data_IF_968230023197
#
_entry.id   IF_968230023197
#
_cell.length_a   1.000
_cell.length_b   1.000
_cell.length_c   1.000
_cell.angle_alpha   90.00
_cell.angle_beta   90.00
_cell.angle_gamma   90.00
#
_symmetry.space_group_name_H-M   'P 1'
#
loop_
_entity.id
_entity.type
_entity.pdbx_description
1 polymer ?
#
# COMPACT_ATOMS: atom_id res chain seq x y z
N UNK A 1 -19.58 -0.42 9.94
CA UNK A 1 -18.96 1.27 9.33
C UNK A 1 -20.06 2.01 8.76
N UNK A 2 -21.12 2.06 7.56
CA UNK A 2 -22.09 2.86 6.82
C UNK A 2 -22.85 3.10 8.20
N UNK A 3 -22.62 4.35 8.21
CA UNK A 3 -23.63 5.43 8.70
C UNK A 3 -23.59 5.36 10.46
N UNK A 4 -22.16 4.44 11.04
CA UNK A 4 -22.23 4.25 12.64
C UNK A 4 -21.11 5.37 13.11
N UNK A 5 -21.39 6.56 13.73
CA UNK A 5 -20.47 7.06 14.15
C UNK A 5 -19.78 6.35 15.19
N UNK A 6 -18.34 6.73 15.15
CA UNK A 6 -16.87 6.18 16.28
C UNK A 6 -16.37 4.75 15.67
N UNK A 7 -16.93 4.30 14.44
CA UNK A 7 -16.48 2.85 14.27
C UNK A 7 -14.90 3.43 14.06
N UNK A 8 -14.42 3.95 13.35
CA UNK A 8 -13.11 4.37 13.05
C UNK A 8 -12.50 4.37 14.36
N UNK A 9 -12.75 5.62 15.35
CA UNK A 9 -12.34 5.97 16.43
C UNK A 9 -11.91 4.18 17.51
N UNK A 10 -12.84 3.52 17.12
CA UNK A 10 -12.95 2.35 18.29
C UNK A 10 -11.66 1.36 17.40
N UNK A 11 -11.89 1.19 15.96
CA UNK A 11 -10.52 0.15 15.54
C UNK A 11 -9.52 0.93 15.93
N UNK A 12 -9.47 2.47 15.41
CA UNK A 12 -7.86 2.72 15.30
C UNK A 12 -7.69 3.27 16.79
N UNK A 13 -7.94 2.85 18.48
CA UNK A 13 -8.36 2.67 19.57
C UNK A 13 -7.53 1.67 19.73
N UNK A 14 -7.97 0.64 19.01
CA UNK A 14 -7.81 -0.82 19.69
C UNK A 14 -6.17 -0.87 19.01
N UNK A 15 -5.91 -0.37 18.03
CA UNK A 15 -4.27 -0.29 17.19
C UNK A 15 -3.31 0.54 18.03
N UNK A 16 -4.18 1.50 18.81
CA UNK A 16 -3.14 2.57 19.82
C UNK A 16 -2.96 1.83 21.18
N UNK A 17 -3.85 0.78 21.42
CA UNK A 17 -3.82 0.06 22.86
C UNK A 17 -3.06 -1.09 23.09
N UNK A 18 -2.93 -1.52 21.77
CA UNK A 18 -1.86 -2.87 21.33
C UNK A 18 -0.39 -2.05 20.82
N UNK A 19 -0.35 -0.64 20.71
CA UNK A 19 1.22 0.10 20.33
C UNK A 19 1.52 -0.68 18.78
N UNK A 20 0.26 -1.06 18.02
CA UNK A 20 0.71 -1.39 16.37
C UNK A 20 0.64 -0.28 15.55
N UNK A 21 1.46 -0.02 15.03
CA UNK A 21 1.84 1.63 14.02
C UNK A 21 0.92 0.82 12.72
N UNK A 22 0.12 1.89 12.08
CA UNK A 22 -0.97 1.95 10.86
C UNK A 22 0.25 2.62 9.80
N UNK A 23 0.14 2.23 8.81
CA UNK A 23 0.97 2.90 7.65
C UNK A 23 0.23 3.35 6.75
N UNK A 24 -0.47 2.28 5.60
CA UNK A 24 -1.74 2.41 4.61
C UNK A 24 -2.81 2.42 5.37
N UNK A 25 -3.95 3.03 4.66
CA UNK A 25 -5.20 3.42 5.07
C UNK A 25 -5.98 3.15 3.52
N UNK A 26 -6.73 2.31 3.64
CA UNK A 26 -8.08 2.28 3.15
C UNK A 26 -9.37 1.81 2.87
N UNK A 27 -10.44 2.28 2.65
CA UNK A 27 -11.93 2.06 2.79
C UNK A 27 -12.64 1.90 1.60
N UNK A 28 -13.89 0.93 1.78
CA UNK A 28 -14.96 0.92 1.31
C UNK A 28 -16.16 1.21 2.23
N UNK A 29 -17.61 1.14 1.51
CA UNK A 29 -18.73 1.12 2.18
C UNK A 29 -18.42 0.75 3.66
N UNK A 30 -18.33 -0.68 3.77
CA UNK A 30 -18.11 -1.44 4.48
C UNK A 30 -17.19 -1.83 5.04
N UNK A 31 -16.30 -1.77 4.56
CA UNK A 31 -14.64 -2.93 5.18
C UNK A 31 -13.36 -1.31 5.26
N UNK A 32 -13.12 -1.58 6.65
CA UNK A 32 -11.56 -0.67 6.44
C UNK A 32 -10.40 -1.84 6.04
N UNK A 33 -8.94 -1.38 5.00
CA UNK A 33 -8.01 -2.51 5.11
C UNK A 33 -6.76 -1.24 5.24
N UNK A 34 -5.77 -1.75 6.38
CA UNK A 34 -4.90 -1.45 6.71
C UNK A 34 -3.41 -2.27 6.46
N UNK A 35 -2.26 -1.53 6.06
CA UNK A 35 -1.14 -2.20 6.23
C UNK A 35 -0.29 -1.57 7.65
N UNK A 36 0.40 -2.13 8.03
CA UNK A 36 1.37 -2.15 9.24
C UNK A 36 2.59 -1.69 9.25
N UNK A 37 3.31 -0.88 10.11
CA UNK A 37 4.51 -0.12 9.69
C UNK A 37 5.76 -1.45 9.75
N UNK A 38 6.31 -1.38 8.96
CA UNK A 38 7.18 -3.00 9.65
C UNK A 38 8.71 -2.22 9.98
N UNK A 39 8.86 -0.92 10.81
CA UNK A 39 10.08 -0.97 11.24
C UNK A 39 9.92 -0.93 12.48
N UNK A 40 8.44 -1.45 12.96
CA UNK A 40 8.73 -1.31 14.72
C UNK A 40 8.54 -2.95 15.03
N UNK A 41 8.80 -4.12 13.92
CA UNK A 41 8.61 -5.73 14.22
C UNK A 41 9.78 -6.14 14.02
N UNK A 42 10.29 -6.20 15.57
CA UNK A 42 11.92 -6.83 16.22
C UNK A 42 11.86 -8.41 15.49
N UNK A 43 10.60 -8.79 16.00
CA UNK A 43 10.69 -10.62 15.59
C UNK A 43 9.47 -11.02 15.27
N UNK A 44 9.61 -11.71 14.34
CA UNK A 44 7.88 -12.69 13.45
C UNK A 44 7.36 -12.82 14.72
N UNK A 45 7.76 -13.55 15.56
CA UNK A 45 7.11 -14.17 17.03
C UNK A 45 6.47 -12.80 17.49
N UNK A 46 7.29 -11.86 18.30
CA UNK A 46 5.90 -10.97 18.74
C UNK A 46 5.00 -10.28 17.93
N UNK A 47 5.28 -9.86 16.74
CA UNK A 47 4.22 -9.56 15.48
C UNK A 47 2.71 -10.35 15.79
N UNK A 48 3.40 -11.74 15.75
CA UNK A 48 1.81 -12.65 15.65
C UNK A 48 1.38 -12.95 17.08
N UNK A 49 1.63 -12.52 18.02
CA UNK A 49 0.96 -12.49 19.33
C UNK A 49 0.42 -10.89 19.92
N UNK A 50 0.83 -9.87 19.16
CA UNK A 50 0.42 -8.61 19.06
C UNK A 50 -0.76 -8.76 18.39
N UNK A 51 -0.78 -9.45 17.42
CA UNK A 51 -1.75 -9.39 16.20
C UNK A 51 -2.92 -10.38 16.61
N UNK A 52 -2.65 -11.09 17.47
CA UNK A 52 -3.85 -12.20 18.09
C UNK A 52 -4.36 -11.43 18.97
N UNK A 53 -3.68 -10.56 19.74
CA UNK A 53 -4.42 -10.06 21.02
C UNK A 53 -5.49 -8.60 20.08
N UNK A 54 -4.95 -7.60 19.16
CA UNK A 54 -5.54 -7.23 18.48
C UNK A 54 -6.89 -7.70 17.73
N UNK A 55 -6.57 -8.76 17.31
CA UNK A 55 -7.84 -9.40 16.71
C UNK A 55 -9.13 -9.90 17.89
N UNK A 56 -8.17 -10.46 18.59
CA UNK A 56 -9.65 -10.72 20.08
C UNK A 56 -10.37 -8.96 20.05
N UNK A 57 -9.24 -8.15 20.58
CA UNK A 57 -10.30 -6.66 20.90
C UNK A 57 -10.87 -5.90 19.06
N UNK A 58 -10.40 -6.10 18.39
CA UNK A 58 -11.52 -5.99 17.33
C UNK A 58 -12.65 -6.73 16.84
N UNK A 59 -12.95 -7.83 17.15
CA UNK A 59 -13.93 -9.07 16.73
C UNK A 59 -15.05 -8.33 17.48
N UNK A 60 -15.16 -7.53 18.37
CA UNK A 60 -16.79 -7.23 18.32
C UNK A 60 -16.71 -5.92 17.66
N UNK A 61 -16.01 -5.14 17.24
CA UNK A 61 -16.13 -4.35 16.35
C UNK A 61 -16.66 -4.99 15.26
N UNK A 62 -15.67 -6.24 14.34
CA UNK A 62 -16.10 -6.33 13.39
C UNK A 62 -15.26 -7.53 12.81
N UNK A 63 -15.84 -8.06 11.65
CA UNK A 63 -14.51 -9.50 11.11
C UNK A 63 -13.24 -8.80 10.85
N UNK A 64 -12.54 -9.74 11.72
CA UNK A 64 -10.84 -9.36 11.09
C UNK A 64 -10.13 -10.32 9.89
N UNK A 65 -9.40 -9.79 9.19
CA UNK A 65 -8.67 -10.81 8.64
C UNK A 65 -7.65 -10.67 8.20
N UNK A 66 -6.16 -11.26 8.80
CA UNK A 66 -5.06 -10.64 8.75
C UNK A 66 -4.70 -11.94 7.54
N UNK A 67 -3.60 -10.71 6.85
CA UNK A 67 -2.93 -11.47 5.60
C UNK A 67 -1.42 -10.75 5.17
N UNK A 68 -0.49 -11.66 4.75
CA UNK A 68 0.72 -12.02 5.36
C UNK A 68 1.14 -12.07 3.62
N UNK A 69 2.76 -11.73 3.23
CA UNK A 69 3.25 -11.53 2.31
C UNK A 69 2.68 -10.75 0.89
N UNK A 70 2.81 -9.11 1.59
CA UNK A 70 2.22 -8.03 0.73
C UNK A 70 3.26 -7.31 0.74
N UNK A 71 3.68 -6.90 -0.40
CA UNK A 71 4.69 -5.25 -0.38
C UNK A 71 3.80 -3.80 -0.86
N UNK A 72 4.30 -2.76 -0.47
CA UNK A 72 4.11 -1.60 -0.80
C UNK A 72 4.88 -0.67 -1.84
N UNK A 73 4.07 -0.75 -2.94
CA UNK A 73 5.08 0.28 -3.97
C UNK A 73 4.09 1.34 -4.12
N UNK A 74 5.20 2.59 -3.54
CA UNK A 74 4.87 4.06 -3.44
C UNK A 74 5.04 4.47 -5.11
N UNK A 75 3.94 5.69 -5.45
CA UNK A 75 4.27 6.25 -6.63
C UNK A 75 4.32 7.75 -6.50
N UNK A 76 5.57 7.95 -6.53
CA UNK A 76 5.64 9.83 -5.95
C UNK A 76 5.61 10.19 -7.54
N UNK A 77 4.57 11.08 -7.82
CA UNK A 77 4.30 11.48 -9.21
C UNK A 77 3.89 13.39 -9.03
N UNK A 78 3.34 14.09 -10.01
CA UNK A 78 2.95 15.38 -10.25
C UNK A 78 1.40 15.23 -10.32
N UNK A 79 0.99 15.35 -8.85
CA UNK A 79 -0.49 15.70 -9.26
C UNK A 79 -1.43 15.64 -10.58
N UNK A 80 -0.93 16.51 -10.87
CA UNK A 80 -1.59 17.07 -12.55
C UNK A 80 -1.16 16.05 -13.62
N UNK A 81 -0.75 15.42 -13.29
CA UNK A 81 -0.93 14.46 -14.14
C UNK A 81 -0.97 12.53 -13.76
N UNK A 82 -1.73 12.47 -12.93
CA UNK A 82 -2.33 11.70 -12.34
C UNK A 82 -2.67 10.13 -12.50
N UNK A 83 -3.34 10.81 -13.45
CA UNK A 83 -4.50 10.09 -14.50
C UNK A 83 -3.51 9.40 -15.34
N UNK A 84 -2.48 10.40 -15.88
CA UNK A 84 -1.64 9.38 -16.99
C UNK A 84 -0.58 8.26 -16.35
N UNK A 85 0.32 8.73 -15.17
CA UNK A 85 0.83 7.90 -14.20
C UNK A 85 0.07 6.74 -14.32
N UNK A 86 -1.36 6.75 -13.41
CA UNK A 86 -1.87 5.78 -13.49
C UNK A 86 -2.10 4.94 -14.66
N UNK A 87 -2.22 4.91 -15.83
CA UNK A 87 -3.01 4.45 -16.88
C UNK A 87 -1.73 3.33 -17.25
N UNK A 88 -0.25 4.67 -17.57
CA UNK A 88 0.92 3.78 -17.53
C UNK A 88 1.43 3.13 -16.53
N UNK A 89 1.02 2.76 -15.21
CA UNK A 89 1.33 1.71 -14.30
C UNK A 89 0.63 0.14 -14.47
N UNK A 90 -1.30 0.93 -14.56
CA UNK A 90 -1.41 -0.12 -14.74
C UNK A 90 -1.65 -1.09 -16.07
N UNK A 91 -1.34 -0.12 -16.86
CA UNK A 91 -0.85 -1.01 -18.78
C UNK A 91 0.05 -2.05 -18.17
N UNK A 92 1.33 -1.45 -17.39
CA UNK A 92 2.65 -2.46 -17.30
C UNK A 92 2.48 -3.37 -16.52
N UNK A 93 1.60 -2.75 -15.10
CA UNK A 93 1.07 -4.21 -14.03
C UNK A 93 0.70 -5.47 -14.94
N UNK A 94 -0.92 -4.99 -15.77
CA UNK A 94 -1.19 -5.80 -16.31
C UNK A 94 -0.38 -6.97 -17.43
N UNK A 95 0.47 -5.83 -18.29
CA UNK A 95 1.71 -6.86 -18.98
C UNK A 95 1.93 -8.14 -18.05
N UNK A 96 2.52 -7.90 -16.81
CA UNK A 96 2.91 -8.64 -15.91
C UNK A 96 2.07 -10.12 -15.20
N UNK A 97 1.19 -9.52 -15.39
CA UNK A 97 0.25 -10.43 -14.53
C UNK A 97 0.16 -10.41 -13.41
N UNK A 98 0.28 -9.04 -12.57
CA UNK A 98 0.47 -8.81 -11.28
C UNK A 98 -0.62 -7.35 -11.14
N UNK A 99 -1.50 -8.22 -9.93
CA UNK A 99 -2.66 -7.53 -9.22
C UNK A 99 -2.35 -6.52 -8.22
N UNK A 100 -3.07 -5.41 -8.32
CA UNK A 100 -3.30 -4.46 -7.38
C UNK A 100 -4.31 -4.64 -6.47
N UNK A 101 -3.87 -5.19 -4.73
CA UNK A 101 -5.28 -5.60 -4.58
C UNK A 101 -5.65 -4.56 -2.78
N UNK A 102 -4.91 -3.42 -3.27
CA UNK A 102 -5.43 -1.92 -2.58
C UNK A 102 -4.76 -1.18 -2.82
N UNK A 103 -5.39 -0.03 -3.61
CA UNK A 103 -4.66 1.22 -3.68
C UNK A 103 -5.01 2.09 -2.38
N UNK A 104 -4.59 2.85 -1.97
CA UNK A 104 -4.85 4.43 -1.09
C UNK A 104 -3.72 5.66 -1.60
N UNK A 105 -4.67 6.33 -1.82
CA UNK A 105 -4.56 8.14 -2.18
C UNK A 105 -5.10 9.09 -1.54
N UNK A 106 -3.88 10.04 -0.75
CA UNK A 106 -4.58 10.71 0.19
C UNK A 106 -4.96 12.30 -0.79
N UNK A 107 -5.40 13.34 -0.28
CA UNK A 107 -5.79 14.47 -0.64
C UNK A 107 -4.85 15.21 -1.65
N UNK A 108 -3.39 15.10 -1.04
CA UNK A 108 -2.46 15.91 -1.77
C UNK A 108 -1.70 15.30 -2.94
N UNK A 109 -2.51 14.26 -3.35
CA UNK A 109 -2.48 13.27 -4.70
C UNK A 109 -0.88 13.47 -5.05
N UNK A 110 0.12 13.34 -4.13
CA UNK A 110 1.65 13.08 -4.40
C UNK A 110 2.00 11.93 -4.40
N UNK A 111 1.63 10.70 -3.40
CA UNK A 111 2.03 9.72 -2.82
C UNK A 111 0.27 9.17 -3.44
N UNK A 112 1.05 7.38 -4.02
CA UNK A 112 -0.42 7.09 -4.01
C UNK A 112 0.39 5.30 -4.19
N UNK A 113 0.12 4.97 -3.00
CA UNK A 113 0.34 3.16 -2.41
C UNK A 113 -0.57 2.26 -2.80
N UNK A 114 0.03 1.81 -3.63
CA UNK A 114 0.09 0.41 -4.18
C UNK A 114 0.51 -1.01 -3.73
N UNK A 115 -0.84 -1.84 -3.40
CA UNK A 115 -0.42 -3.12 -1.99
C UNK A 115 -0.88 -3.77 -3.37
N UNK A 116 0.03 -4.84 -2.94
CA UNK A 116 0.16 -5.53 -4.34
C UNK A 116 1.17 -7.44 -3.29
N UNK A 117 0.81 -8.48 -4.15
CA UNK A 117 1.65 -9.93 -3.46
C UNK A 117 2.90 -9.49 -3.47
N UNK A 118 3.71 -10.41 -2.38
CA UNK A 118 4.80 -9.94 -2.59
C UNK A 118 5.73 -10.35 -3.84
N UNK A 119 5.25 -11.56 -3.89
CA UNK A 119 5.71 -12.97 -5.38
C UNK A 119 6.30 -11.53 -6.66
N UNK A 120 5.09 -10.61 -7.10
CA UNK A 120 4.93 -9.98 -8.24
C UNK A 120 5.98 -8.37 -7.81
N UNK A 121 6.06 -7.80 -6.91
CA UNK A 121 7.06 -7.02 -6.25
C UNK A 121 7.62 -6.19 -7.20
N UNK A 122 9.00 -7.13 -6.90
CA UNK A 122 10.59 -6.99 -7.42
C UNK A 122 10.17 -6.60 -8.39
N UNK A 123 9.56 -7.84 -9.53
CA UNK A 123 9.62 -7.23 -10.95
C UNK A 123 9.15 -6.09 -10.95
N UNK A 124 7.66 -5.85 -10.88
CA UNK A 124 6.51 -4.73 -10.96
C UNK A 124 7.57 -3.75 -10.54
N UNK A 125 8.42 -3.40 -10.01
CA UNK A 125 9.05 -2.15 -9.67
C UNK A 125 10.54 -1.88 -10.59
N UNK A 126 10.76 -2.95 -10.99
CA UNK A 126 11.75 -2.67 -12.32
C UNK A 126 11.35 -2.78 -13.65
N UNK A 127 10.02 -3.20 -14.03
CA UNK A 127 8.87 -2.87 -15.00
C UNK A 127 8.59 -1.61 -15.19
N UNK A 128 7.88 -1.06 -13.94
CA UNK A 128 7.80 0.42 -13.47
C UNK A 128 8.61 1.59 -14.02
N UNK A 129 9.70 1.06 -12.98
CA UNK A 129 11.00 1.96 -13.43
C UNK A 129 11.69 1.89 -15.08
N UNK A 130 11.71 0.58 -15.80
CA UNK A 130 11.74 0.85 -17.48
C UNK A 130 10.51 1.38 -18.17
N UNK A 131 9.53 1.06 -17.33
CA UNK A 131 8.17 1.99 -17.96
C UNK A 131 8.17 3.85 -18.17
N UNK A 132 8.82 4.13 -17.10
CA UNK A 132 8.65 5.94 -16.84
C UNK A 132 9.86 6.27 -17.01
N UNK A 133 11.33 5.71 -17.11
CA UNK A 133 12.73 5.77 -17.25
C UNK A 133 13.81 5.02 -18.20
N UNK A 134 13.04 3.88 -18.30
CA UNK A 134 13.91 3.43 -19.50
C UNK A 134 14.09 4.76 -20.81
N UNK A 135 15.37 4.23 -21.89
CA UNK A 135 15.69 4.71 -22.28
C UNK A 135 15.02 4.68 -23.92
N UNK A 136 13.90 5.60 -24.04
CA UNK A 136 13.43 6.05 -25.49
C UNK A 136 14.72 6.30 -26.18
N UNK A 137 14.79 5.35 -27.11
CA UNK A 137 15.86 6.39 -28.71
C UNK A 137 14.98 7.21 -29.04
N UNK A 138 14.97 8.29 -28.14
CA UNK A 138 13.57 9.77 -28.64
C UNK A 138 13.78 10.91 -27.14
N UNK A 139 14.95 11.47 -27.45
CA UNK A 139 14.84 12.89 -26.24
C UNK A 139 14.55 12.87 -25.01
N UNK A 140 15.73 12.78 -24.27
CA UNK A 140 15.83 13.18 -22.76
C UNK A 140 16.76 13.53 -22.19
N UNK A 141 17.90 14.15 -22.17
CA UNK A 141 18.62 15.00 -21.38
C UNK A 141 19.79 13.89 -19.82
N UNK A 142 19.30 13.17 -20.18
CA UNK A 142 19.66 12.40 -18.53
C UNK A 142 20.93 11.30 -18.60
N UNK A 143 21.39 10.78 -19.85
CA UNK A 143 22.48 10.21 -20.38
C UNK A 143 23.98 9.99 -20.11
N UNK A 144 24.34 11.15 -18.90
CA UNK A 144 25.43 11.68 -18.50
C UNK A 144 25.69 11.75 -16.75
N UNK A 145 25.45 10.82 -16.58
CA UNK A 145 25.53 10.56 -15.24
C UNK A 145 26.06 9.19 -14.71
N UNK A 146 26.79 8.22 -15.25
CA UNK A 146 28.21 7.85 -15.00
C UNK A 146 29.44 7.48 -15.66
N UNK A 147 30.24 7.73 -14.96
CA UNK A 147 31.86 7.03 -14.93
C UNK A 147 32.44 6.41 -13.62
#
# INVERSE_FOLDING_TARGET
MLGQFGFMSRVFGAFATHQVSVDVVATSEVSISVTLDPTKYWTRELLDHELHLLQEDIKDIGKVKVQKNYSIISLICNVKRSSEVLEKVFRCLKGMDVNVEMISQGASKTNIALVMRNEGAPEAVKALHLEFYGETKGSGKYSKISK
#
